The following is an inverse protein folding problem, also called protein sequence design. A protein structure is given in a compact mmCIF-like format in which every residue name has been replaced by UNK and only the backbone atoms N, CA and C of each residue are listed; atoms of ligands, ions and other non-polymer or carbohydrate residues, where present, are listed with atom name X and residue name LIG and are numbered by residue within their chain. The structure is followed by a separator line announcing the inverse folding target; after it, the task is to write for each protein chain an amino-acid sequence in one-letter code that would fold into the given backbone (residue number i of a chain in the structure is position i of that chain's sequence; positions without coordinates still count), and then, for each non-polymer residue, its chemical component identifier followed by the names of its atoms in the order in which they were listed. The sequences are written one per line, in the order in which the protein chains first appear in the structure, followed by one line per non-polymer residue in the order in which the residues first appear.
data_IF_241168453116
#
_entry.id   IF_241168453116
#
_cell.length_a   1.000
_cell.length_b   1.000
_cell.length_c   1.000
_cell.angle_alpha   90.00
_cell.angle_beta   90.00
_cell.angle_gamma   90.00
#
_symmetry.space_group_name_H-M   'P 1'
#
loop_
_entity.id
_entity.type
_entity.pdbx_description
1 polymer ?
#
# COMPACT_ATOMS: atom_id res chain seq x y z
N UNK A 1 -20.87 -14.46 -3.99
CA UNK A 1 -20.63 -13.58 -5.78
C UNK A 1 -20.07 -12.47 -5.23
N UNK A 2 -18.98 -12.26 -5.68
CA UNK A 2 -18.51 -10.90 -5.66
C UNK A 2 -19.29 -9.56 -6.30
N UNK A 3 -19.41 -8.71 -5.55
CA UNK A 3 -20.34 -7.61 -6.25
C UNK A 3 -20.41 -7.32 -7.72
N UNK A 4 -19.05 -7.02 -8.26
CA UNK A 4 -18.64 -6.48 -9.15
C UNK A 4 -18.38 -7.15 -10.61
N UNK A 5 -18.51 -8.70 -10.32
CA UNK A 5 -17.45 -9.71 -10.81
C UNK A 5 -16.07 -9.68 -11.30
N UNK A 6 -15.52 -8.79 -10.76
CA UNK A 6 -13.68 -8.42 -11.05
C UNK A 6 -12.94 -9.51 -10.35
N UNK A 7 -12.03 -9.98 -10.78
CA UNK A 7 -10.93 -10.54 -9.09
C UNK A 7 -9.81 -9.62 -9.22
N UNK A 8 -9.05 -9.72 -8.04
CA UNK A 8 -7.89 -9.28 -7.33
C UNK A 8 -6.65 -9.86 -8.45
N UNK A 9 -6.00 -8.88 -8.59
CA UNK A 9 -4.25 -9.83 -9.02
C UNK A 9 -3.52 -9.47 -7.74
N UNK A 10 -3.50 -10.68 -6.84
CA UNK A 10 -2.30 -10.74 -6.18
C UNK A 10 -1.06 -10.78 -6.02
N UNK A 11 -0.77 -11.18 -7.16
CA UNK A 11 1.20 -10.85 -7.46
C UNK A 11 1.56 -9.39 -8.30
N UNK A 12 -0.02 -8.55 -8.17
CA UNK A 12 0.06 -7.26 -8.46
C UNK A 12 -0.20 -6.49 -7.78
N UNK A 13 -1.15 -6.59 -6.35
CA UNK A 13 -1.50 -6.11 -5.05
C UNK A 13 -0.31 -5.70 -4.12
N UNK A 14 -0.25 -4.14 -4.36
CA UNK A 14 -0.02 -3.44 -3.01
C UNK A 14 -0.52 -3.48 -2.18
N UNK A 15 -0.12 -3.00 -0.85
CA UNK A 15 -1.28 -3.23 0.41
C UNK A 15 -0.35 -1.70 1.20
N UNK A 16 -0.80 -0.41 1.49
CA UNK A 16 -0.47 0.55 2.15
C UNK A 16 -1.08 0.76 3.40
N UNK A 17 -0.56 0.47 4.77
CA UNK A 17 -1.18 0.64 6.02
C UNK A 17 -1.07 2.17 6.12
N UNK A 18 -2.52 2.60 6.74
CA UNK A 18 -3.01 4.23 6.97
C UNK A 18 -3.03 4.11 8.15
N UNK A 19 -2.35 5.35 9.04
CA UNK A 19 -2.77 5.75 10.45
C UNK A 19 -1.92 6.63 11.45
N UNK A 20 -2.18 7.16 12.10
CA UNK A 20 -1.31 7.73 13.31
C UNK A 20 0.19 7.24 13.23
N UNK A 21 1.55 7.77 12.89
CA UNK A 21 2.60 7.24 13.25
C UNK A 21 2.32 6.29 14.40
N UNK A 22 2.30 6.49 15.34
CA UNK A 22 2.23 5.58 16.47
C UNK A 22 1.46 4.56 16.40
N UNK A 23 0.67 4.19 16.09
CA UNK A 23 0.02 2.96 15.96
C UNK A 23 0.24 2.30 14.65
N UNK A 24 0.98 2.41 13.65
CA UNK A 24 1.94 2.10 12.50
C UNK A 24 2.96 1.25 13.01
N UNK A 25 3.76 2.39 14.32
CA UNK A 25 4.57 2.17 14.25
C UNK A 25 5.02 0.15 15.60
N UNK A 26 3.44 0.28 16.19
CA UNK A 26 3.83 -1.02 16.26
C UNK A 26 3.17 -2.34 15.71
N UNK A 27 2.81 -2.35 14.10
CA UNK A 27 2.58 -2.77 13.30
C UNK A 27 3.77 -2.81 11.97
N UNK A 28 4.92 -2.85 12.45
CA UNK A 28 6.33 -3.01 11.46
C UNK A 28 6.21 -4.38 10.22
N UNK A 29 5.47 -5.00 10.22
CA UNK A 29 5.50 -6.33 9.28
C UNK A 29 4.22 -6.83 8.58
N UNK A 30 3.29 -5.82 8.84
CA UNK A 30 1.94 -6.16 8.90
C UNK A 30 1.76 -6.77 7.38
N UNK A 31 1.27 -8.16 7.69
CA UNK A 31 1.03 -9.14 6.36
C UNK A 31 -0.07 -9.82 5.77
N UNK A 32 -0.57 -9.12 4.82
CA UNK A 32 -2.43 -10.25 4.69
C UNK A 32 -2.08 -10.81 3.53
N UNK A 33 -3.14 -11.70 4.24
CA UNK A 33 -3.44 -12.92 2.80
C UNK A 33 -4.63 -12.50 2.05
N UNK A 34 -4.09 -12.59 0.60
CA UNK A 34 -5.00 -12.38 -0.64
C UNK A 34 -4.71 -13.37 -1.17
N UNK A 35 -5.68 -14.08 -1.62
CA UNK A 35 -6.02 -15.35 -2.38
C UNK A 35 -5.41 -16.46 -2.03
N UNK A 36 -4.71 -16.87 -0.53
CA UNK A 36 -3.57 -16.90 -0.83
C UNK A 36 -2.31 -17.35 -0.08
N UNK A 37 -1.84 -15.79 -1.06
CA UNK A 37 -0.80 -15.12 -1.35
C UNK A 37 -0.39 -14.43 -0.17
N UNK A 38 0.28 -14.42 0.29
CA UNK A 38 0.53 -13.24 1.29
C UNK A 38 1.40 -11.77 1.13
N UNK A 39 1.13 -10.82 1.35
CA UNK A 39 1.12 -9.92 1.10
C UNK A 39 1.44 -9.13 2.12
N UNK A 40 2.81 -8.34 2.33
CA UNK A 40 3.52 -7.70 3.11
C UNK A 40 3.21 -5.58 2.65
N UNK A 41 2.62 -5.03 3.95
CA UNK A 41 2.75 -3.79 3.60
C UNK A 41 3.67 -3.15 3.25
N UNK A 42 4.02 -1.95 2.32
CA UNK A 42 4.50 -0.91 1.91
C UNK A 42 4.64 0.41 2.71
N UNK A 43 5.55 1.07 2.53
CA UNK A 43 5.41 2.49 3.43
C UNK A 43 5.35 3.13 2.32
N UNK A 44 5.37 3.15 1.08
CA UNK A 44 4.63 3.98 0.11
C UNK A 44 3.96 3.14 -1.04
N UNK A 45 3.38 3.29 -2.26
CA UNK A 45 2.67 2.33 -3.02
C UNK A 45 2.31 3.80 -4.05
N UNK A 46 2.55 3.02 -5.68
CA UNK A 46 2.61 3.64 -6.88
C UNK A 46 1.39 3.38 -7.62
N UNK A 47 -0.22 4.22 -7.43
CA UNK A 47 -1.13 4.36 -8.07
C UNK A 47 -1.43 5.21 -9.36
N UNK A 48 -1.20 4.35 -10.73
CA UNK A 48 -1.48 4.85 -11.86
C UNK A 48 -0.76 6.05 -12.22
N UNK A 49 0.53 6.12 -11.18
CA UNK A 49 1.82 6.92 -11.49
C UNK A 49 1.71 7.88 -10.42
N UNK A 50 1.05 8.12 -9.35
CA UNK A 50 0.95 8.85 -7.85
C UNK A 50 2.03 7.87 -7.13
N UNK A 51 2.50 8.56 -6.33
CA UNK A 51 3.02 7.67 -5.28
C UNK A 51 2.13 8.40 -3.97
N UNK A 52 2.08 7.50 -2.97
CA UNK A 52 1.33 7.74 -1.97
C UNK A 52 1.91 7.14 -0.76
N UNK A 53 2.73 7.72 0.49
CA UNK A 53 3.54 7.23 1.62
C UNK A 53 2.11 6.90 2.22
N UNK A 54 2.67 6.15 3.54
CA UNK A 54 2.11 5.98 4.43
C UNK A 54 1.77 6.77 6.00
N UNK A 55 2.68 8.00 5.32
CA UNK A 55 1.94 9.57 6.29
C UNK A 55 1.78 10.62 5.04
N UNK A 56 0.67 10.23 4.35
CA UNK A 56 0.25 11.06 3.16
C UNK A 56 1.02 12.42 3.10
N UNK A 57 2.13 12.45 2.82
CA UNK A 57 2.80 13.81 3.14
C UNK A 57 2.91 13.92 1.65
N UNK A 58 3.34 12.96 0.86
CA UNK A 58 3.71 13.20 -0.81
C UNK A 58 4.98 13.24 -1.05
N UNK A 59 6.24 13.56 0.06
CA UNK A 59 7.25 13.44 0.13
C UNK A 59 7.84 13.05 -0.84
N UNK A 60 7.79 11.44 -1.10
CA UNK A 60 8.34 10.30 -2.00
C UNK A 60 8.00 10.54 -2.89
N UNK A 61 6.68 11.25 -3.40
CA UNK A 61 6.09 11.28 -5.14
C UNK A 61 7.05 13.14 -5.38
N UNK A 62 7.08 14.15 -4.34
CA UNK A 62 7.49 15.28 -5.00
C UNK A 62 9.29 14.70 -4.91
N UNK A 63 9.91 14.17 -4.49
CA UNK A 63 10.84 13.63 -4.35
C UNK A 63 11.37 12.82 -5.91
N UNK A 64 10.46 12.16 -6.14
CA UNK A 64 10.30 11.53 -7.62
C UNK A 64 10.17 11.81 -8.57
N UNK A 65 9.55 13.17 -8.70
CA UNK A 65 9.39 14.17 -9.95
C UNK A 65 10.29 15.66 -10.12
N UNK A 66 10.81 15.96 -8.78
CA UNK A 66 11.70 17.25 -8.83
C UNK A 66 13.05 16.58 -8.99
N UNK A 67 13.39 15.86 -9.35
CA UNK A 67 14.74 15.38 -9.46
C UNK A 67 15.45 15.09 -10.83
#
# INVERSE_FOLDING_TARGET
MLTNFLLLNSDKTEILLLGPRVARSNLPDYTVTLDGLSVSSCTAVKDLGVIIDSSLSFDAHVDNITR
#
